data_IF_877199758025
#
_entry.id   IF_877199758025
#
_cell.length_a   1.000
_cell.length_b   1.000
_cell.length_c   1.000
_cell.angle_alpha   90.00
_cell.angle_beta   90.00
_cell.angle_gamma   90.00
#
_symmetry.space_group_name_H-M   'P 1'
#
loop_
_entity.id
_entity.type
_entity.pdbx_description
1 polymer ?
#
# COMPACT_ATOMS: atom_id res chain seq x y z
N UNK A 1 -12.66 -19.12 3.54
CA UNK A 1 -11.27 -18.72 3.56
C UNK A 1 -10.52 -17.90 2.00
N UNK A 2 -11.33 -18.41 1.38
CA UNK A 2 -10.63 -18.02 0.13
C UNK A 2 -10.89 -16.33 -0.40
N UNK A 3 -12.20 -16.44 -0.19
CA UNK A 3 -12.59 -14.69 -0.47
C UNK A 3 -12.39 -13.93 0.55
N UNK A 4 -11.81 -14.33 2.20
CA UNK A 4 -11.52 -13.72 3.27
C UNK A 4 -9.99 -13.31 2.97
N UNK A 5 -8.91 -13.94 2.53
CA UNK A 5 -7.78 -14.04 2.32
C UNK A 5 -7.54 -12.25 0.95
N UNK A 6 -8.68 -13.23 -0.35
CA UNK A 6 -8.99 -11.88 -1.11
C UNK A 6 -9.27 -9.98 -0.59
N UNK A 7 -10.26 -10.30 0.21
CA UNK A 7 -10.39 -9.29 0.68
C UNK A 7 -9.48 -8.65 2.12
N UNK A 8 -9.11 -9.40 2.43
CA UNK A 8 -7.97 -8.48 3.67
C UNK A 8 -6.67 -8.54 2.96
N UNK A 9 -6.03 -9.23 1.65
CA UNK A 9 -5.17 -8.60 0.83
C UNK A 9 -6.21 -7.06 0.22
N UNK A 10 -7.12 -7.02 -0.37
CA UNK A 10 -7.46 -5.67 -1.00
C UNK A 10 -7.58 -4.56 0.11
N UNK A 11 -7.69 -4.98 1.35
CA UNK A 11 -7.87 -3.83 2.49
C UNK A 11 -6.71 -3.46 2.85
N UNK A 12 -5.63 -4.45 2.94
CA UNK A 12 -3.97 -4.17 2.82
C UNK A 12 -3.53 -3.03 2.13
N UNK A 13 -3.87 -3.24 0.82
CA UNK A 13 -3.22 -3.11 -0.18
C UNK A 13 -4.00 -1.24 -0.27
N UNK A 14 -5.24 -1.18 -0.17
CA UNK A 14 -5.54 -0.24 0.02
C UNK A 14 -5.38 0.86 1.09
N UNK A 15 -5.21 0.08 2.36
CA UNK A 15 -5.01 1.20 3.48
C UNK A 15 -3.31 1.56 3.57
N UNK A 16 -2.39 0.72 2.90
CA UNK A 16 -0.69 0.73 2.47
C UNK A 16 -1.29 1.98 1.35
N UNK A 17 -1.56 1.89 0.34
CA UNK A 17 -1.21 3.00 -0.86
C UNK A 17 -2.28 4.38 -0.30
N UNK A 18 -3.42 3.85 0.67
CA UNK A 18 -3.70 5.45 1.15
C UNK A 18 -2.91 6.41 2.11
N UNK A 19 -1.99 5.31 2.85
CA UNK A 19 -1.25 5.63 4.00
C UNK A 19 0.16 6.49 3.16
N UNK A 20 0.68 6.01 2.50
CA UNK A 20 1.45 6.12 1.65
C UNK A 20 1.34 7.86 0.83
N UNK A 21 0.00 7.98 0.19
CA UNK A 21 -0.37 9.46 -0.19
C UNK A 21 -0.31 9.92 0.72
N UNK A 22 -1.30 10.11 2.18
CA UNK A 22 -1.57 10.90 2.70
C UNK A 22 -0.10 11.47 3.46
N UNK A 23 1.22 10.48 3.80
CA UNK A 23 2.19 10.95 4.08
C UNK A 23 3.32 11.74 2.85
N UNK A 24 3.27 11.07 2.09
CA UNK A 24 3.75 11.93 0.55
C UNK A 24 3.00 13.12 0.19
N UNK A 25 2.09 13.68 0.33
CA UNK A 25 1.32 15.08 0.47
C UNK A 25 1.57 15.54 1.86
N UNK A 26 1.60 14.75 3.08
CA UNK A 26 2.38 15.97 3.98
C UNK A 26 3.51 16.12 4.15
N UNK A 27 4.48 15.32 3.18
CA UNK A 27 6.11 16.05 3.23
C UNK A 27 5.93 16.50 1.85
N UNK A 28 5.45 16.78 1.11
CA UNK A 28 4.87 18.25 -0.13
C UNK A 28 4.94 19.32 0.78
N UNK A 29 4.01 19.18 1.75
CA UNK A 29 3.42 20.21 2.54
C UNK A 29 4.46 20.84 3.59
N UNK A 30 5.42 19.80 3.76
CA UNK A 30 6.57 20.55 4.76
C UNK A 30 7.28 19.13 4.93
N UNK A 31 8.63 19.60 4.47
CA UNK A 31 9.67 18.24 4.60
C UNK A 31 10.39 17.82 5.75
N UNK A 32 10.30 16.75 6.05
CA UNK A 32 10.79 16.47 7.48
C UNK A 32 9.44 16.11 8.57
N UNK A 33 8.41 15.95 7.80
CA UNK A 33 7.01 16.16 8.93
C UNK A 33 6.89 14.61 8.95
N UNK A 34 6.76 13.67 7.70
CA UNK A 34 7.23 12.25 7.99
C UNK A 34 8.47 11.51 7.77
N UNK A 35 9.66 12.32 6.83
CA UNK A 35 10.93 11.55 6.99
C UNK A 35 11.50 11.35 7.81
N UNK A 36 11.45 12.36 8.71
CA UNK A 36 12.05 12.58 10.07
C UNK A 36 11.84 11.46 11.10
N UNK A 37 10.71 10.56 11.14
CA UNK A 37 10.36 9.30 11.73
C UNK A 37 10.38 8.29 10.92
N UNK A 38 10.00 8.15 9.32
CA UNK A 38 9.72 6.92 8.81
C UNK A 38 10.05 7.02 7.56
N UNK A 39 10.50 6.33 6.72
CA UNK A 39 11.19 6.19 5.56
C UNK A 39 10.11 5.79 4.43
N UNK A 40 9.03 6.90 3.39
CA UNK A 40 8.41 6.94 2.68
C UNK A 40 8.90 6.13 1.86
N UNK A 41 9.87 5.59 0.32
CA UNK A 41 10.59 4.94 0.31
C UNK A 41 9.98 3.40 0.88
N UNK A 42 10.66 3.31 1.71
CA UNK A 42 10.38 1.50 1.98
C UNK A 42 8.83 1.66 2.14
N UNK A 43 7.51 2.11 2.30
CA UNK A 43 6.53 2.44 2.52
C UNK A 43 5.72 2.08 1.18
N UNK A 44 6.65 3.00 0.24
CA UNK A 44 6.40 2.66 -1.11
C UNK A 44 6.41 0.95 -1.76
N UNK A 45 8.26 0.78 -1.27
CA UNK A 45 8.03 -0.53 -1.61
C UNK A 45 7.19 -2.03 -1.18
N UNK A 46 6.20 -1.16 0.32
CA UNK A 46 5.64 -2.54 0.34
C UNK A 46 4.11 -1.98 -0.30
N UNK A 47 3.76 -1.33 -0.76
CA UNK A 47 2.70 -0.78 -1.43
C UNK A 47 3.25 -1.71 -2.82
N UNK A 48 3.99 -1.54 -3.44
CA UNK A 48 4.30 -1.93 -4.34
C UNK A 48 4.55 -3.28 -4.77
N UNK A 49 4.72 -3.94 -3.40
CA UNK A 49 4.71 -5.74 -2.92
C UNK A 49 3.25 -6.22 -3.00
N UNK A 50 2.76 -5.27 -2.38
CA UNK A 50 1.42 -5.82 -2.13
C UNK A 50 0.55 -5.26 -3.37
N UNK A 51 0.32 -4.50 -4.26
CA UNK A 51 -0.31 -4.29 -5.43
C UNK A 51 0.03 -5.64 -6.38
N UNK A 52 0.89 -6.71 -6.18
CA UNK A 52 1.88 -7.35 -6.76
C UNK A 52 0.91 -8.57 -6.57
N UNK A 53 1.16 -8.74 -5.13
CA UNK A 53 0.15 -10.21 -4.45
C UNK A 53 -0.94 -9.83 -4.87
N UNK A 54 -1.61 -8.56 -4.42
CA UNK A 54 -3.23 -8.72 -4.92
C UNK A 54 -3.90 -8.86 -6.14
N UNK A 55 -3.10 -8.52 -6.85
CA UNK A 55 -3.19 -8.27 -8.75
C UNK A 55 -2.92 -9.87 -9.09
N UNK A 56 -1.94 -10.29 -9.04
CA UNK A 56 -1.86 -11.84 -9.07
C UNK A 56 -3.40 -12.81 -7.94
N UNK A 57 -3.47 -12.09 -7.12
CA UNK A 57 -4.71 -13.24 -6.43
C UNK A 57 -6.05 -12.65 -6.98
N UNK A 58 -6.25 -11.74 -7.34
CA UNK A 58 -7.35 -11.34 -7.58
C UNK A 58 -7.01 -11.31 -9.77
N UNK A 59 -6.70 -11.60 -10.35
CA UNK A 59 -5.72 -11.67 -11.97
C UNK A 59 -6.32 -13.38 -11.90
N UNK A 60 -5.33 -13.85 -11.19
CA UNK A 60 -5.65 -15.62 -11.77
C UNK A 60 -7.41 -16.26 -11.09
N UNK A 61 -8.18 -15.25 -10.79
CA UNK A 61 -9.27 -16.04 -10.22
C UNK A 61 -10.23 -15.14 -11.41
N UNK A 62 -9.75 -13.99 -11.74
CA UNK A 62 -10.73 -13.33 -13.13
C UNK A 62 -11.23 -14.23 -14.40
N UNK A 63 -10.23 -15.67 -14.25
CA UNK A 63 -10.22 -16.42 -15.00
C UNK A 63 -11.48 -17.65 -14.94
#
# INVERSE_FOLDING_TARGET
>A
MRKVIEKLTDDIFYISLLTWVIYFILELLKEGLVSNYFDLNLLLIFVIVFAIINSFLNYDFGR
#
